data_IF_531206330250
#
_entry.id   IF_531206330250
#
_cell.length_a   1.000
_cell.length_b   1.000
_cell.length_c   1.000
_cell.angle_alpha   90.00
_cell.angle_beta   90.00
_cell.angle_gamma   90.00
#
_symmetry.space_group_name_H-M   'P 1'
#
loop_
_entity.id
_entity.type
_entity.pdbx_description
1 polymer ?
#
# COMPACT_ATOMS: atom_id res chain seq x y z
N UNK A 1 -30.09 32.27 -13.26
CA UNK A 1 -29.15 30.77 -13.98
C UNK A 1 -30.17 29.91 -13.39
N UNK A 2 -30.11 29.08 -15.31
CA UNK A 2 -31.07 27.71 -15.02
C UNK A 2 -29.65 26.91 -15.46
N UNK A 3 -29.86 25.55 -14.79
CA UNK A 3 -28.95 24.15 -14.67
C UNK A 3 -29.96 22.60 -15.01
N UNK A 4 -29.68 22.61 -16.17
CA UNK A 4 -30.43 21.16 -16.96
C UNK A 4 -28.94 19.93 -16.14
N UNK A 5 -29.77 19.16 -15.41
CA UNK A 5 -28.99 18.10 -15.41
C UNK A 5 -29.54 16.89 -16.26
N UNK A 6 -28.59 16.03 -16.91
CA UNK A 6 -29.16 14.96 -17.74
C UNK A 6 -28.13 13.71 -17.09
N UNK A 7 -28.70 12.90 -16.44
CA UNK A 7 -28.47 11.23 -15.94
C UNK A 7 -27.92 10.77 -17.44
N UNK A 8 -26.95 10.25 -17.29
CA UNK A 8 -26.41 9.17 -18.08
C UNK A 8 -25.57 7.53 -17.67
N UNK A 9 -25.81 6.30 -18.26
CA UNK A 9 -25.27 5.11 -17.76
C UNK A 9 -23.90 5.28 -17.63
N UNK A 10 -23.48 4.71 -16.27
CA UNK A 10 -21.96 4.69 -15.56
C UNK A 10 -21.96 5.71 -14.59
N UNK A 11 -22.95 6.78 -14.10
CA UNK A 11 -23.21 7.54 -13.02
C UNK A 11 -22.80 8.72 -13.76
N UNK A 12 -22.27 8.76 -15.31
CA UNK A 12 -22.22 10.01 -15.84
C UNK A 12 -23.43 11.27 -15.88
N UNK A 13 -23.16 12.52 -15.47
CA UNK A 13 -24.47 13.29 -15.60
C UNK A 13 -23.72 14.54 -16.66
N UNK A 14 -24.60 15.33 -17.60
CA UNK A 14 -23.87 16.61 -18.33
C UNK A 14 -24.80 16.96 -17.54
N UNK A 15 -24.03 18.01 -17.04
CA UNK A 15 -24.73 19.82 -16.96
C UNK A 15 -25.16 20.59 -17.85
N UNK A 16 -26.38 20.71 -18.55
CA UNK A 16 -26.27 22.23 -19.13
C UNK A 16 -26.53 23.25 -18.35
N UNK A 17 -25.53 24.68 -18.63
CA UNK A 17 -25.82 25.90 -17.33
C UNK A 17 -26.01 26.44 -18.52
N UNK A 18 -26.61 27.46 -18.06
CA UNK A 18 -27.47 28.69 -19.01
C UNK A 18 -27.49 30.24 -17.92
N UNK A 19 -26.85 31.02 -17.80
CA UNK A 19 -26.43 32.44 -17.48
C UNK A 19 -26.66 33.43 -18.08
N UNK A 20 -28.04 34.31 -17.27
CA UNK A 20 -28.55 35.51 -17.75
C UNK A 20 -27.61 36.56 -17.81
N UNK A 21 -27.67 37.35 -19.36
CA UNK A 21 -26.78 38.29 -19.25
C UNK A 21 -26.31 39.06 -18.35
N UNK A 22 -27.31 39.59 -17.42
CA UNK A 22 -27.27 40.27 -16.43
C UNK A 22 -25.63 40.04 -15.71
N UNK A 23 -25.78 38.96 -15.21
CA UNK A 23 -24.80 38.02 -14.38
C UNK A 23 -23.22 37.83 -15.06
N UNK A 24 -23.45 37.67 -16.61
CA UNK A 24 -22.20 38.17 -17.27
C UNK A 24 -21.85 39.66 -17.53
N UNK A 25 -22.25 40.31 -17.94
CA UNK A 25 -22.48 41.93 -17.88
C UNK A 25 -21.77 42.12 -16.64
N UNK A 26 -22.42 41.65 -15.46
CA UNK A 26 -21.79 42.56 -13.95
C UNK A 26 -20.70 41.75 -13.71
N UNK A 27 -19.65 40.71 -14.36
CA UNK A 27 -18.80 40.21 -13.83
C UNK A 27 -17.66 40.63 -15.11
N UNK A 28 -18.20 41.21 -16.36
CA UNK A 28 -17.29 41.54 -17.54
C UNK A 28 -16.98 42.90 -16.62
N UNK A 29 -17.88 43.96 -16.13
CA UNK A 29 -17.64 44.94 -15.70
C UNK A 29 -16.65 45.12 -14.49
N UNK A 30 -16.48 44.04 -13.91
CA UNK A 30 -15.50 43.52 -12.89
C UNK A 30 -13.85 43.09 -13.45
N UNK A 31 -13.70 42.99 -14.43
CA UNK A 31 -13.07 42.18 -14.75
C UNK A 31 -12.19 43.64 -16.09
N UNK A 32 -13.48 43.75 -16.42
CA UNK A 32 -12.98 45.19 -17.27
C UNK A 32 -12.06 46.43 -16.06
N UNK A 33 -12.84 46.46 -15.50
CA UNK A 33 -12.19 47.45 -14.55
C UNK A 33 -10.83 46.87 -13.80
N UNK A 34 -10.92 45.99 -13.25
CA UNK A 34 -9.60 45.13 -12.94
C UNK A 34 -8.11 45.61 -14.40
N UNK A 35 -8.63 45.32 -15.60
CA UNK A 35 -7.79 45.69 -16.77
C UNK A 35 -7.80 47.20 -16.82
N UNK A 36 -9.06 47.71 -16.19
CA UNK A 36 -8.71 49.27 -16.67
C UNK A 36 -6.87 50.21 -15.14
N UNK A 37 -7.25 49.17 -14.41
CA UNK A 37 -6.40 49.99 -12.75
C UNK A 37 -4.58 49.21 -13.56
N UNK A 38 -4.83 48.43 -14.37
CA UNK A 38 -3.20 47.77 -14.24
C UNK A 38 -2.65 47.74 -15.72
N UNK A 39 -3.38 47.76 -16.58
CA UNK A 39 -3.20 47.81 -18.25
C UNK A 39 -2.72 49.06 -19.08
N UNK A 40 -1.29 48.80 -19.37
CA UNK A 40 -0.61 49.98 -19.79
C UNK A 40 -1.13 50.24 -21.32
N UNK A 41 -1.72 50.98 -21.71
CA UNK A 41 -2.61 52.03 -22.92
C UNK A 41 -1.82 53.13 -23.13
N UNK A 42 -1.13 52.32 -24.35
CA UNK A 42 -0.24 54.14 -25.23
C UNK A 42 -1.53 55.24 -25.42
N UNK A 43 -0.61 56.78 -24.95
CA UNK A 43 -1.22 57.80 -24.67
C UNK A 43 -2.61 57.96 -23.39
N UNK A 44 -2.49 56.82 -22.51
CA UNK A 44 -3.31 57.06 -21.02
C UNK A 44 -2.35 56.85 -20.32
N UNK A 45 -2.65 57.44 -19.11
CA UNK A 45 -1.92 57.14 -17.96
C UNK A 45 -2.41 55.81 -17.18
N UNK A 46 -1.79 54.80 -16.63
CA UNK A 46 -2.58 54.22 -15.94
C UNK A 46 -3.41 54.05 -15.28
N UNK A 47 -4.42 53.23 -15.40
CA UNK A 47 -5.97 53.77 -14.06
C UNK A 47 -6.62 54.87 -15.14
N UNK A 48 -6.39 55.39 -15.65
CA UNK A 48 -6.82 56.69 -16.41
C UNK A 48 -7.70 56.65 -17.79
N UNK A 49 -7.43 55.26 -18.83
CA UNK A 49 -8.02 55.16 -19.72
C UNK A 49 -9.43 54.78 -19.51
N UNK A 50 -10.34 55.49 -20.98
CA UNK A 50 -11.66 55.20 -21.34
C UNK A 50 -12.56 53.52 -21.04
N UNK A 51 -13.30 53.16 -20.50
CA UNK A 51 -13.60 51.80 -20.76
C UNK A 51 -13.70 51.22 -21.97
N UNK A 52 -14.00 51.92 -22.62
CA UNK A 52 -14.38 51.75 -24.83
C UNK A 52 -12.53 51.60 -25.19
N UNK A 53 -11.96 51.52 -24.66
CA UNK A 53 -10.45 52.25 -25.52
C UNK A 53 -9.97 50.32 -25.20
N UNK A 54 -10.30 50.24 -23.01
CA UNK A 54 -9.88 49.07 -22.33
C UNK A 54 -10.72 47.81 -23.48
N UNK A 55 -12.00 47.88 -23.77
CA UNK A 55 -12.54 46.87 -23.73
C UNK A 55 -12.54 46.49 -25.35
N UNK A 56 -11.90 47.56 -26.52
CA UNK A 56 -11.62 47.39 -27.81
C UNK A 56 -10.40 46.45 -27.91
N UNK A 57 -8.99 46.97 -26.88
CA UNK A 57 -7.75 46.93 -26.99
C UNK A 57 -7.90 45.24 -26.61
N UNK A 58 -8.35 44.72 -25.24
CA UNK A 58 -8.37 43.81 -24.63
C UNK A 58 -9.53 42.82 -24.59
N UNK A 59 -10.39 42.93 -25.40
CA UNK A 59 -11.50 41.98 -25.27
C UNK A 59 -11.23 40.79 -25.36
N UNK A 60 -10.03 40.21 -26.58
CA UNK A 60 -9.87 38.69 -25.68
C UNK A 60 -9.54 38.20 -24.46
N UNK A 61 -8.94 39.18 -23.75
CA UNK A 61 -8.56 38.81 -22.69
C UNK A 61 -9.75 38.91 -21.76
N UNK A 62 -9.83 39.68 -21.96
CA UNK A 62 -11.04 39.89 -20.97
C UNK A 62 -11.99 38.79 -21.22
N UNK A 63 -12.65 38.24 -22.13
CA UNK A 63 -13.26 37.26 -22.58
C UNK A 63 -12.73 35.52 -22.05
N UNK A 64 -11.24 35.59 -21.95
CA UNK A 64 -11.16 34.57 -21.47
C UNK A 64 -11.31 34.81 -20.34
N UNK A 65 -10.63 35.56 -19.37
CA UNK A 65 -10.35 35.61 -17.87
C UNK A 65 -12.23 35.58 -17.40
N UNK A 66 -13.07 36.26 -18.03
CA UNK A 66 -14.54 35.94 -17.51
C UNK A 66 -15.19 34.86 -18.28
N UNK A 67 -14.74 33.55 -19.12
CA UNK A 67 -14.91 32.60 -19.34
C UNK A 67 -14.29 31.79 -18.01
N UNK A 68 -13.01 31.73 -17.52
CA UNK A 68 -12.47 30.87 -16.90
C UNK A 68 -13.41 30.61 -15.59
N UNK A 69 -13.14 32.17 -15.00
CA UNK A 69 -14.10 32.65 -13.94
C UNK A 69 -15.69 32.49 -13.57
N UNK A 70 -16.24 32.66 -14.84
CA UNK A 70 -17.99 32.47 -14.73
C UNK A 70 -18.01 30.63 -14.93
N UNK A 71 -17.09 30.19 -15.56
CA UNK A 71 -17.23 29.04 -15.83
C UNK A 71 -17.23 27.80 -14.01
N UNK A 72 -15.90 28.42 -13.83
CA UNK A 72 -15.66 27.47 -12.55
C UNK A 72 -16.48 27.97 -11.39
N UNK A 73 -17.25 29.25 -11.38
CA UNK A 73 -18.12 29.54 -10.03
C UNK A 73 -19.44 29.48 -10.44
N UNK A 74 -20.24 29.20 -11.83
CA UNK A 74 -21.30 28.82 -11.86
C UNK A 74 -21.42 27.20 -11.94
N UNK A 75 -20.40 26.74 -12.48
CA UNK A 75 -19.99 25.18 -12.03
C UNK A 75 -20.18 24.98 -10.88
N UNK A 76 -19.67 25.55 -9.57
CA UNK A 76 -19.90 25.49 -8.49
C UNK A 76 -21.35 25.86 -7.60
N UNK A 77 -21.78 27.00 -8.34
CA UNK A 77 -23.09 27.08 -7.41
C UNK A 77 -24.03 25.79 -8.44
N UNK A 78 -24.02 25.19 -9.39
CA UNK A 78 -24.87 24.40 -9.95
C UNK A 78 -24.72 22.88 -9.05
N UNK A 79 -23.45 22.87 -8.53
CA UNK A 79 -22.96 21.84 -7.90
C UNK A 79 -23.60 21.39 -6.95
N UNK A 80 -23.73 23.03 -6.12
CA UNK A 80 -24.05 23.18 -4.67
C UNK A 80 -25.85 23.42 -4.59
N UNK A 81 -26.44 23.62 -5.47
CA UNK A 81 -28.00 23.63 -5.51
C UNK A 81 -28.34 22.39 -6.04
N UNK A 82 -28.30 21.57 -6.78
CA UNK A 82 -28.57 20.23 -7.37
C UNK A 82 -28.32 18.88 -6.07
N UNK A 83 -27.06 19.72 -5.01
CA UNK A 83 -26.69 18.97 -4.42
C UNK A 83 -26.02 17.24 -5.11
N UNK A 84 -25.77 17.74 -5.93
CA UNK A 84 -24.49 16.40 -6.46
C UNK A 84 -23.27 16.01 -6.09
N UNK A 85 -23.37 14.87 -6.10
CA UNK A 85 -21.73 14.82 -5.26
C UNK A 85 -20.96 14.06 -6.40
N UNK A 86 -20.34 15.25 -6.79
CA UNK A 86 -19.33 14.80 -8.36
C UNK A 86 -18.00 14.51 -7.92
N UNK A 87 -17.42 13.84 -8.08
CA UNK A 87 -16.48 12.97 -8.19
C UNK A 87 -15.41 13.68 -8.65
N UNK A 88 -15.48 13.79 -10.45
CA UNK A 88 -14.66 13.87 -11.13
C UNK A 88 -15.77 14.91 -12.77
N UNK A 89 -14.72 16.11 -13.00
CA UNK A 89 -14.82 17.17 -13.82
C UNK A 89 -14.63 15.88 -15.01
N UNK A 90 -15.05 15.62 -15.85
CA UNK A 90 -14.60 14.91 -17.08
C UNK A 90 -14.35 15.81 -18.31
N UNK A 91 -15.35 16.22 -18.40
CA UNK A 91 -14.91 17.48 -20.23
C UNK A 91 -15.74 18.76 -19.94
N UNK A 92 -15.17 19.66 -20.70
CA UNK A 92 -16.09 21.24 -20.78
C UNK A 92 -16.01 21.47 -21.68
N UNK A 93 -17.24 21.09 -22.63
CA UNK A 93 -17.37 21.56 -23.68
C UNK A 93 -18.48 22.52 -24.00
N UNK A 94 -18.79 23.44 -25.61
CA UNK A 94 -19.62 24.16 -26.08
C UNK A 94 -19.89 25.51 -25.28
N UNK A 95 -18.32 26.18 -24.66
CA UNK A 95 -18.44 27.47 -24.02
C UNK A 95 -18.70 28.70 -25.01
N UNK A 96 -19.93 29.05 -25.09
CA UNK A 96 -20.88 29.97 -26.22
C UNK A 96 -21.19 31.12 -25.68
N UNK A 97 -20.58 32.49 -25.44
CA UNK A 97 -21.09 33.62 -25.12
C UNK A 97 -21.84 34.19 -26.39
N UNK A 98 -23.16 34.32 -26.19
CA UNK A 98 -23.94 34.69 -27.27
C UNK A 98 -23.40 36.47 -27.48
N UNK A 99 -23.90 36.77 -28.34
CA UNK A 99 -23.66 38.65 -28.63
C UNK A 99 -24.68 39.41 -27.66
N UNK A 100 -25.86 38.68 -27.57
CA UNK A 100 -26.87 39.07 -26.32
C UNK A 100 -26.08 38.86 -24.82
N UNK A 101 -24.97 38.86 -24.46
CA UNK A 101 -24.45 38.64 -23.21
C UNK A 101 -24.83 37.14 -22.34
N UNK A 102 -25.60 36.38 -22.98
CA UNK A 102 -25.70 35.07 -22.47
C UNK A 102 -24.47 34.03 -22.23
N UNK A 103 -24.18 33.02 -21.54
CA UNK A 103 -23.36 32.29 -21.60
C UNK A 103 -24.02 30.94 -21.44
N UNK A 104 -23.67 30.25 -22.35
CA UNK A 104 -23.76 28.76 -22.30
C UNK A 104 -22.64 27.64 -22.13
N UNK A 105 -22.83 26.25 -21.33
CA UNK A 105 -22.00 25.86 -21.44
C UNK A 105 -22.09 24.19 -20.88
N UNK A 106 -21.60 23.26 -21.55
CA UNK A 106 -22.01 22.06 -21.20
C UNK A 106 -20.73 21.33 -20.35
N UNK A 107 -20.75 20.88 -19.16
CA UNK A 107 -19.86 20.26 -18.22
C UNK A 107 -20.32 18.43 -18.33
N UNK A 108 -19.61 17.79 -18.30
CA UNK A 108 -20.08 16.24 -18.26
C UNK A 108 -18.88 15.87 -17.01
N UNK A 109 -19.60 15.40 -15.95
CA UNK A 109 -19.17 15.75 -14.43
C UNK A 109 -19.33 13.58 -14.57
N UNK A 110 -18.67 13.54 -13.56
CA UNK A 110 -18.94 11.52 -12.50
C UNK A 110 -19.61 12.32 -11.30
N UNK A 111 -20.68 11.73 -11.41
CA UNK A 111 -21.46 11.58 -9.95
C UNK A 111 -21.22 10.28 -9.62
N UNK A 112 -20.89 10.38 -8.17
CA UNK A 112 -21.50 9.26 -7.04
C UNK A 112 -22.29 8.37 -6.95
N UNK A 113 -21.95 6.66 -7.35
CA UNK A 113 -23.57 6.05 -7.74
C UNK A 113 -24.28 6.28 -6.21
N UNK A 114 -25.60 6.61 -7.05
CA UNK A 114 -26.50 6.39 -6.32
C UNK A 114 -26.55 4.20 -6.16
N UNK A 115 -26.85 4.30 -4.98
CA UNK A 115 -27.03 2.88 -4.42
C UNK A 115 -28.04 3.03 -3.45
N UNK A 116 -29.27 1.54 -3.34
CA UNK A 116 -30.15 1.41 -1.74
C UNK A 116 -29.33 0.51 -1.10
N UNK A 117 -29.41 0.66 0.18
CA UNK A 117 -29.25 -0.20 1.19
C UNK A 117 -30.15 -1.19 1.36
N UNK A 118 -29.14 -2.07 1.20
CA UNK A 118 -30.45 -3.42 1.21
C UNK A 118 -30.36 -3.72 2.92
N UNK A 119 -31.17 -4.54 3.39
CA UNK A 119 -31.77 -4.97 4.41
C UNK A 119 -30.20 -5.35 5.67
N UNK A 120 -29.87 -4.09 6.15
CA UNK A 120 -28.58 -4.45 7.06
C UNK A 120 -28.70 -4.80 8.66
N UNK A 121 -30.21 -5.57 8.86
CA UNK A 121 -30.31 -5.34 10.71
C UNK A 121 -30.25 -6.48 10.83
N UNK A 122 -30.04 -7.72 10.00
CA UNK A 122 -30.67 -8.92 10.03
C UNK A 122 -29.31 -9.86 9.82
N UNK A 123 -27.86 -9.45 9.08
CA UNK A 123 -27.05 -10.05 8.87
C UNK A 123 -26.45 -11.13 10.27
N UNK A 124 -26.65 -12.56 9.39
CA UNK A 124 -25.68 -13.42 10.42
C UNK A 124 -24.43 -13.17 10.58
N UNK A 125 -23.72 -13.38 11.32
CA UNK A 125 -21.95 -13.14 11.83
C UNK A 125 -21.69 -14.44 12.48
N UNK A 126 -20.75 -15.25 11.88
CA UNK A 126 -20.37 -16.17 12.89
C UNK A 126 -18.70 -15.48 13.54
N UNK A 127 -18.76 -15.46 14.65
CA UNK A 127 -17.81 -14.64 15.32
C UNK A 127 -16.87 -15.90 16.05
N UNK A 128 -15.67 -15.54 16.00
CA UNK A 128 -14.17 -16.39 16.79
C UNK A 128 -14.46 -16.42 17.90
N UNK A 129 -14.35 -17.25 18.98
CA UNK A 129 -14.62 -17.76 20.51
C UNK A 129 -13.39 -16.01 21.19
N UNK A 130 -13.94 -15.64 21.96
CA UNK A 130 -12.69 -14.85 22.74
C UNK A 130 -12.23 -15.27 23.99
N UNK A 131 -12.56 -16.22 24.22
CA UNK A 131 -12.17 -16.75 25.32
C UNK A 131 -10.79 -17.34 25.11
N UNK A 132 -9.77 -16.43 26.00
CA UNK A 132 -8.27 -17.21 26.27
C UNK A 132 -7.66 -18.32 26.91
N UNK A 133 -7.26 -19.27 26.42
CA UNK A 133 -7.28 -20.71 27.25
C UNK A 133 -5.55 -20.70 27.65
N UNK A 134 -5.86 -21.44 28.84
CA UNK A 134 -4.31 -21.11 29.72
C UNK A 134 -2.93 -21.67 28.51
N UNK A 135 -3.49 -22.81 27.57
CA UNK A 135 -2.67 -23.07 26.71
C UNK A 135 -2.19 -22.54 25.18
N UNK A 136 -3.00 -21.50 25.10
CA UNK A 136 -2.70 -20.56 24.67
C UNK A 136 -1.91 -19.62 25.27
N UNK A 137 -1.97 -19.44 26.29
CA UNK A 137 -1.07 -18.26 27.02
C UNK A 137 0.21 -19.32 27.56
N UNK A 138 0.60 -20.41 27.53
CA UNK A 138 1.29 -21.15 27.57
C UNK A 138 2.19 -21.14 26.45
N UNK A 139 1.58 -21.21 25.60
CA UNK A 139 1.96 -21.51 23.68
C UNK A 139 2.94 -20.10 23.54
N UNK A 140 2.15 -18.39 23.99
CA UNK A 140 2.56 -17.68 23.85
C UNK A 140 3.86 -17.54 24.55
N UNK A 141 3.61 -17.51 25.94
CA UNK A 141 5.51 -17.63 26.61
C UNK A 141 5.95 -18.89 26.64
N UNK A 142 6.00 -20.08 25.80
CA UNK A 142 6.91 -20.53 25.16
C UNK A 142 7.60 -19.83 24.47
N UNK A 143 6.53 -19.27 23.04
CA UNK A 143 6.89 -18.45 21.78
C UNK A 143 8.12 -17.52 22.47
N UNK A 144 8.02 -16.73 23.49
CA UNK A 144 8.81 -15.47 24.03
C UNK A 144 10.09 -16.01 24.62
N UNK A 145 9.53 -17.30 25.21
CA UNK A 145 11.16 -17.97 25.74
C UNK A 145 11.91 -18.53 25.09
N UNK A 146 11.21 -18.83 23.86
CA UNK A 146 12.26 -19.33 22.66
C UNK A 146 12.58 -18.35 21.67
N UNK A 147 12.22 -17.36 21.88
CA UNK A 147 13.18 -15.14 21.12
C UNK A 147 14.06 -14.67 22.03
N UNK A 148 13.72 -15.19 23.19
CA UNK A 148 14.63 -14.45 24.41
C UNK A 148 15.50 -15.76 24.94
N UNK A 149 15.91 -16.67 24.36
CA UNK A 149 16.99 -17.71 24.37
C UNK A 149 18.48 -17.07 23.91
N UNK A 150 19.39 -17.45 24.79
CA UNK A 150 20.49 -17.32 24.90
C UNK A 150 21.34 -17.78 23.97
N UNK A 151 22.52 -17.55 23.70
CA UNK A 151 22.98 -18.79 22.75
C UNK A 151 24.74 -18.89 23.07
N UNK A 152 24.99 -19.82 23.94
CA UNK A 152 26.13 -19.50 24.82
C UNK A 152 26.77 -20.96 23.56
N UNK A 153 28.05 -20.34 23.61
CA UNK A 153 29.07 -20.75 22.76
C UNK A 153 29.23 -22.48 23.32
N UNK A 154 28.77 -23.83 22.49
CA UNK A 154 29.43 -25.05 23.04
C UNK A 154 31.03 -25.48 22.84
N UNK A 155 31.17 -26.36 24.40
CA UNK A 155 32.83 -26.68 24.35
C UNK A 155 32.95 -27.38 23.08
N UNK A 156 34.37 -27.23 22.78
CA UNK A 156 35.26 -27.51 21.78
C UNK A 156 34.83 -29.02 21.03
N UNK A 157 34.48 -29.81 21.90
CA UNK A 157 34.63 -30.96 21.26
C UNK A 157 33.47 -31.35 20.71
N UNK A 158 32.48 -31.25 20.77
CA UNK A 158 31.29 -31.58 20.96
C UNK A 158 31.04 -31.50 19.55
N UNK A 159 30.25 -32.53 18.40
CA UNK A 159 29.99 -32.15 17.66
C UNK A 159 28.68 -31.65 17.00
N UNK A 160 28.48 -30.78 15.55
CA UNK A 160 27.29 -30.09 15.26
C UNK A 160 25.94 -31.29 15.36
N UNK A 161 25.00 -30.90 16.82
CA UNK A 161 23.87 -31.73 16.64
C UNK A 161 22.77 -31.19 16.36
N UNK A 162 21.69 -32.02 15.58
CA UNK A 162 20.71 -31.04 15.33
C UNK A 162 19.67 -30.14 16.45
N UNK A 163 19.14 -28.92 16.10
CA UNK A 163 18.78 -27.95 17.09
C UNK A 163 19.81 -26.62 17.62
N UNK A 164 21.23 -27.21 17.53
CA UNK A 164 21.72 -26.21 17.48
C UNK A 164 22.50 -25.28 16.61
N UNK A 165 22.56 -23.80 16.53
CA UNK A 165 23.24 -23.08 15.81
C UNK A 165 24.70 -23.52 15.41
N UNK A 166 24.42 -23.36 14.08
CA UNK A 166 26.06 -23.05 13.42
C UNK A 166 26.17 -21.55 12.94
N UNK A 167 27.44 -21.29 13.40
CA UNK A 167 27.91 -19.84 12.37
C UNK A 167 28.63 -20.84 11.65
N UNK A 168 28.18 -20.65 10.35
CA UNK A 168 28.64 -21.22 9.00
C UNK A 168 29.46 -20.06 8.30
N UNK A 169 30.76 -20.13 7.36
CA UNK A 169 30.95 -19.62 6.17
C UNK A 169 30.57 -20.20 5.01
N UNK A 170 29.85 -20.56 4.19
CA UNK A 170 29.96 -21.17 2.89
C UNK A 170 29.57 -20.22 1.51
N UNK A 171 30.17 -21.25 0.92
CA UNK A 171 30.18 -20.66 -0.67
C UNK A 171 29.63 -21.78 -1.44
N UNK A 172 28.93 -21.78 -2.30
CA UNK A 172 27.52 -22.00 -3.55
C UNK A 172 28.15 -22.24 -4.52
N UNK A 173 28.75 -23.12 -5.01
CA UNK A 173 29.00 -23.30 -6.97
C UNK A 173 28.17 -24.53 -7.43
N UNK A 174 27.89 -23.92 -8.57
CA UNK A 174 26.76 -25.04 -9.79
C UNK A 174 28.05 -25.08 -10.55
N UNK A 175 28.01 -26.43 -11.02
CA UNK A 175 29.05 -27.04 -12.03
C UNK A 175 30.54 -26.23 -12.39
N UNK A 176 31.30 -26.34 -10.95
CA UNK A 176 32.31 -25.14 -11.01
C UNK A 176 32.42 -23.75 -11.14
N UNK A 177 30.79 -23.20 -11.49
CA UNK A 177 30.86 -21.25 -11.48
C UNK A 177 30.09 -21.12 -10.18
N UNK A 178 30.57 -20.14 -9.51
CA UNK A 178 29.89 -19.40 -7.94
C UNK A 178 28.44 -18.94 -8.83
N UNK A 179 27.55 -19.39 -7.93
CA UNK A 179 26.41 -19.08 -7.62
C UNK A 179 25.67 -17.16 -8.19
N UNK A 180 27.15 -16.36 -7.40
CA UNK A 180 26.93 -15.18 -7.52
C UNK A 180 26.85 -14.74 -8.81
N UNK A 181 28.00 -15.60 -9.56
CA UNK A 181 27.54 -15.13 -11.31
C UNK A 181 26.91 -15.95 -12.16
N UNK A 182 26.29 -17.32 -11.77
CA UNK A 182 24.90 -17.91 -12.27
C UNK A 182 23.62 -17.25 -12.52
N UNK A 183 23.57 -16.28 -11.19
CA UNK A 183 22.19 -15.94 -10.72
C UNK A 183 22.11 -14.67 -9.45
N UNK A 184 23.06 -13.72 -10.37
CA UNK A 184 23.05 -12.48 -9.91
C UNK A 184 21.34 -11.94 -8.65
N UNK A 185 20.58 -12.09 -9.82
CA UNK A 185 19.36 -12.05 -8.59
C UNK A 185 19.14 -12.86 -7.84
N UNK A 186 19.67 -13.81 -7.33
CA UNK A 186 19.18 -14.66 -6.15
C UNK A 186 19.68 -13.84 -4.55
N UNK A 187 19.30 -14.12 -3.73
CA UNK A 187 19.30 -12.99 -2.80
C UNK A 187 20.76 -13.98 -1.83
N UNK A 188 21.85 -12.44 -1.44
CA UNK A 188 23.36 -12.74 -1.17
C UNK A 188 23.45 -13.95 0.22
N UNK A 189 22.72 -14.52 0.71
CA UNK A 189 22.01 -15.55 1.37
C UNK A 189 22.50 -16.89 1.04
N UNK A 190 22.04 -16.83 -0.40
CA UNK A 190 22.07 -18.40 -1.15
C UNK A 190 23.19 -18.64 -2.31
N UNK A 191 24.16 -17.57 -2.06
CA UNK A 191 25.40 -17.10 -3.02
C UNK A 191 26.15 -17.59 -1.87
N UNK A 192 26.22 -16.90 -0.74
CA UNK A 192 27.23 -17.47 0.32
C UNK A 192 27.65 -15.94 1.01
N UNK A 193 27.78 -16.52 2.47
CA UNK A 193 27.64 -15.40 3.62
C UNK A 193 28.85 -16.23 4.50
N UNK A 194 30.02 -15.38 4.63
CA UNK A 194 30.73 -15.02 5.91
C UNK A 194 29.81 -15.07 7.53
N UNK A 195 30.12 -15.88 8.52
CA UNK A 195 29.72 -15.45 9.54
C UNK A 195 28.23 -16.02 9.36
N UNK A 196 27.60 -16.72 8.81
CA UNK A 196 25.91 -16.86 8.61
C UNK A 196 25.35 -17.43 9.55
N UNK A 197 24.41 -17.50 10.89
CA UNK A 197 23.54 -17.59 11.62
C UNK A 197 22.66 -18.64 11.20
N UNK A 198 23.00 -20.04 11.28
CA UNK A 198 22.09 -21.05 10.76
C UNK A 198 21.72 -22.33 12.01
N UNK A 199 19.71 -22.06 12.24
CA UNK A 199 19.50 -22.96 12.73
C UNK A 199 19.27 -24.57 12.12
N UNK A 200 20.35 -25.70 12.67
CA UNK A 200 20.31 -26.45 12.58
C UNK A 200 18.75 -27.55 12.41
N UNK A 201 17.50 -27.49 11.81
CA UNK A 201 16.38 -27.88 11.55
C UNK A 201 16.43 -28.58 9.84
N UNK A 202 15.44 -29.73 9.96
CA UNK A 202 15.42 -30.03 8.68
C UNK A 202 14.79 -30.17 7.72
N UNK A 203 14.22 -28.74 8.26
CA UNK A 203 13.03 -27.55 6.72
C UNK A 203 14.43 -26.07 6.45
N UNK A 204 15.39 -26.18 7.62
CA UNK A 204 15.56 -24.15 7.71
C UNK A 204 16.48 -24.75 6.51
N UNK A 205 16.90 -23.31 5.59
CA UNK A 205 17.42 -23.25 4.30
C UNK A 205 17.35 -24.23 3.34
N UNK A 206 17.78 -24.84 2.80
CA UNK A 206 17.42 -25.98 1.97
C UNK A 206 17.19 -27.54 2.46
N UNK A 207 16.65 -28.47 1.78
CA UNK A 207 16.34 -29.94 2.21
C UNK A 207 17.92 -30.86 1.80
N UNK A 208 18.20 -31.51 2.88
CA UNK A 208 19.37 -32.47 2.94
C UNK A 208 20.46 -31.50 3.82
N UNK A 209 20.44 -30.01 3.68
CA UNK A 209 21.70 -29.13 3.92
C UNK A 209 22.38 -29.19 5.29
N UNK A 210 21.61 -29.32 6.16
CA UNK A 210 21.26 -29.35 7.43
C UNK A 210 22.09 -30.70 7.87
N UNK A 211 21.46 -31.63 7.70
CA UNK A 211 21.40 -33.24 7.72
C UNK A 211 22.71 -33.37 7.61
N UNK A 212 23.75 -33.49 6.25
CA UNK A 212 24.99 -33.79 5.65
C UNK A 212 25.97 -32.81 6.91
N UNK A 213 25.56 -31.74 7.49
CA UNK A 213 26.52 -31.14 8.17
C UNK A 213 26.73 -31.46 9.51
N UNK A 214 25.44 -32.15 9.83
CA UNK A 214 25.74 -32.99 11.31
C UNK A 214 26.77 -33.73 12.03
N UNK A 215 27.15 -33.82 12.74
CA UNK A 215 28.67 -34.67 13.59
C UNK A 215 29.87 -34.03 12.86
N UNK A 216 30.01 -32.47 12.13
CA UNK A 216 30.99 -31.66 11.81
C UNK A 216 32.00 -31.31 12.86
N UNK A 217 33.21 -31.03 12.96
CA UNK A 217 33.84 -30.40 14.21
C UNK A 217 33.88 -28.93 13.72
N UNK A 218 34.40 -28.54 14.82
CA UNK A 218 34.50 -26.62 14.78
C UNK A 218 35.60 -26.67 13.85
N UNK A 219 35.87 -25.52 13.17
CA UNK A 219 36.69 -25.39 11.77
C UNK A 219 37.05 -26.34 10.67
N UNK A 220 36.24 -27.55 10.81
CA UNK A 220 35.90 -28.50 9.76
C UNK A 220 35.52 -27.74 8.65
N UNK A 221 35.68 -28.06 7.24
CA UNK A 221 35.47 -28.05 5.94
C UNK A 221 34.37 -29.25 5.38
N UNK A 222 32.84 -28.80 5.17
CA UNK A 222 32.59 -29.57 4.70
C UNK A 222 32.40 -29.73 3.20
N UNK A 223 32.07 -30.26 1.99
CA UNK A 223 31.36 -30.21 0.78
C UNK A 223 29.80 -30.91 0.99
N UNK A 224 29.20 -30.26 0.72
CA UNK A 224 27.58 -30.54 0.72
C UNK A 224 26.40 -30.92 -0.47
N UNK A 225 26.24 -31.07 -1.05
CA UNK A 225 25.60 -31.19 -2.21
C UNK A 225 24.15 -30.83 -1.85
N UNK A 226 23.80 -30.04 -2.90
CA UNK A 226 21.99 -29.87 -2.02
C UNK A 226 21.11 -29.84 -3.84
N UNK A 227 19.86 -29.81 -3.92
CA UNK A 227 19.26 -29.64 -5.03
C UNK A 227 18.44 -28.72 -4.56
N UNK A 228 18.25 -27.80 -5.39
CA UNK A 228 17.22 -26.71 -5.08
C UNK A 228 15.96 -27.30 -5.53
N UNK A 229 14.99 -26.52 -4.86
CA UNK A 229 13.30 -26.80 -5.18
C UNK A 229 13.07 -26.33 -6.59
N UNK A 230 12.18 -26.79 -7.01
CA UNK A 230 11.63 -26.44 -8.35
C UNK A 230 10.85 -24.83 -7.93
N UNK A 231 10.56 -24.40 -6.82
CA UNK A 231 9.56 -23.52 -6.64
C UNK A 231 10.27 -22.29 -5.94
N UNK A 232 11.60 -22.45 -6.72
CA UNK A 232 12.39 -21.06 -6.26
C UNK A 232 12.41 -19.72 -7.46
N UNK A 233 12.30 -18.04 -6.90
CA UNK A 233 11.44 -17.33 -7.68
C UNK A 233 13.00 -17.24 -9.12
N UNK A 234 13.92 -17.75 -8.67
CA UNK A 234 15.34 -17.82 -9.34
C UNK A 234 15.13 -19.16 -10.15
N UNK A 235 14.65 -19.20 -11.61
CA UNK A 235 14.46 -20.08 -12.72
C UNK A 235 15.89 -20.31 -13.05
N UNK A 236 17.11 -19.88 -12.74
CA UNK A 236 18.38 -20.10 -13.29
C UNK A 236 18.73 -21.15 -12.42
N UNK A 237 18.39 -21.48 -11.07
CA UNK A 237 19.01 -22.03 -9.99
C UNK A 237 17.65 -23.23 -9.74
N UNK A 238 16.53 -23.03 -9.79
CA UNK A 238 15.44 -23.73 -9.80
C UNK A 238 15.82 -25.39 -10.11
N UNK A 239 15.43 -26.47 -9.38
CA UNK A 239 16.01 -27.61 -10.25
C UNK A 239 17.51 -28.31 -10.02
N UNK A 240 18.42 -27.37 -9.90
CA UNK A 240 19.94 -27.76 -9.95
C UNK A 240 20.46 -27.93 -8.81
N UNK A 241 21.45 -29.22 -8.84
CA UNK A 241 22.41 -29.18 -7.88
C UNK A 241 23.80 -28.20 -7.57
N UNK A 242 23.75 -28.30 -6.78
CA UNK A 242 25.16 -26.60 -5.83
C UNK A 242 25.36 -27.77 -5.17
N UNK A 243 27.52 -27.85 -5.50
CA UNK A 243 28.45 -27.85 -4.38
C UNK A 243 28.28 -26.73 -3.53
N UNK A 244 28.05 -26.98 -2.32
CA UNK A 244 28.24 -25.91 -1.00
C UNK A 244 29.38 -26.13 -0.44
N UNK A 245 30.51 -25.26 -0.62
CA UNK A 245 31.89 -25.71 1.08
C UNK A 245 31.38 -24.83 1.67
N UNK A 246 31.10 -25.50 2.99
CA UNK A 246 30.83 -25.35 4.21
C UNK A 246 31.66 -25.15 5.32
N UNK A 247 32.33 -24.29 5.62
CA UNK A 247 33.20 -24.37 7.10
C UNK A 247 32.92 -23.94 8.01
N UNK A 248 32.79 -24.80 8.78
CA UNK A 248 32.18 -24.27 10.62
C UNK A 248 32.94 -23.83 11.04
N UNK A 249 33.02 -22.50 11.80
CA UNK A 249 33.61 -21.80 12.56
C UNK A 249 33.22 -21.87 14.10
N UNK A 250 31.74 -21.86 14.68
CA UNK A 250 31.72 -21.61 15.69
C UNK A 250 30.05 -22.46 16.03
N UNK A 251 29.66 -23.21 16.76
CA UNK A 251 29.23 -24.09 17.39
C UNK A 251 28.18 -23.42 18.55
N UNK A 252 27.01 -22.91 18.44
CA UNK A 252 26.29 -22.17 19.50
C UNK A 252 25.04 -23.14 19.76
N UNK A 253 24.95 -23.44 21.09
CA UNK A 253 23.15 -24.42 21.76
C UNK A 253 21.85 -22.84 21.93
N UNK A 254 21.17 -23.33 21.88
CA UNK A 254 20.23 -22.60 22.11
C UNK A 254 19.70 -23.27 23.51
N UNK A 255 20.23 -21.88 24.22
CA UNK A 255 20.09 -22.11 25.99
C UNK A 255 18.58 -21.34 26.44
N UNK A 256 17.72 -22.26 26.67
CA UNK A 256 16.29 -21.45 26.96
C UNK A 256 16.24 -21.24 28.32
N UNK A 257 16.36 -19.76 28.30
CA UNK A 257 16.19 -19.29 29.91
C UNK A 257 15.25 -20.06 30.43
N UNK A 258 15.40 -20.22 31.80
CA UNK A 258 14.54 -21.14 32.95
C UNK A 258 12.88 -19.79 33.11
N UNK A 259 11.58 -20.25 33.17
CA UNK A 259 10.41 -19.27 33.06
C UNK A 259 10.71 -19.06 34.64
N UNK A 260 11.42 -17.77 35.15
CA UNK A 260 11.53 -17.21 36.15
C UNK A 260 10.71 -15.94 36.75
N UNK A 261 11.24 -15.37 37.80
CA UNK A 261 11.24 -13.36 37.95
C UNK A 261 12.51 -13.00 37.28
N UNK A 262 13.52 -13.50 36.90
CA UNK A 262 14.42 -13.17 36.50
C UNK A 262 14.31 -13.08 34.50
N UNK A 263 13.49 -13.83 34.08
CA UNK A 263 13.33 -14.13 32.76
C UNK A 263 12.26 -12.49 32.52
N UNK A 264 11.17 -12.58 33.53
CA UNK A 264 10.53 -11.58 33.42
C UNK A 264 10.59 -10.30 33.55
N UNK A 265 11.98 -9.60 34.81
CA UNK A 265 12.41 -8.66 34.40
C UNK A 265 13.38 -8.36 33.60
N UNK A 266 13.81 -9.33 32.88
CA UNK A 266 15.06 -9.24 31.53
C UNK A 266 14.03 -8.48 30.32
N UNK A 267 12.72 -9.06 30.44
CA UNK A 267 11.71 -8.61 29.46
C UNK A 267 11.15 -7.32 29.74
N UNK A 268 10.53 -7.40 30.89
CA UNK A 268 9.04 -6.13 31.27
C UNK A 268 10.03 -5.72 32.60
N UNK A 269 11.23 -4.65 32.41
CA UNK A 269 12.10 -4.09 33.77
C UNK A 269 10.73 -4.29 34.97
N UNK A 270 11.36 -5.27 35.89
CA UNK A 270 10.62 -4.72 37.31
C UNK A 270 9.38 -5.40 37.31
N UNK A 271 9.02 -6.43 36.75
CA UNK A 271 7.61 -7.62 36.85
C UNK A 271 8.11 -8.76 36.77
N UNK A 272 7.29 -9.68 37.90
CA UNK A 272 6.87 -10.86 38.12
C UNK A 272 6.93 -11.95 36.92
N UNK A 273 7.44 -13.50 36.91
CA UNK A 273 6.38 -14.49 35.64
C UNK A 273 5.19 -14.29 36.24
N UNK A 274 4.28 -14.07 36.97
CA UNK A 274 2.96 -13.97 37.19
C UNK A 274 2.48 -12.83 36.54
N UNK A 275 3.06 -11.26 36.50
CA UNK A 275 2.18 -10.67 35.75
C UNK A 275 2.80 -10.27 33.99
N UNK A 276 3.80 -11.15 33.94
CA UNK A 276 4.23 -11.30 32.81
C UNK A 276 2.84 -12.35 32.24
N UNK A 277 2.79 -12.99 32.49
CA UNK A 277 1.99 -14.35 32.22
C UNK A 277 0.31 -13.35 32.13
N UNK A 278 -0.35 -12.73 32.95
CA UNK A 278 -1.43 -11.37 33.18
C UNK A 278 -1.13 -11.19 31.97
N UNK A 279 -0.06 -10.28 31.59
CA UNK A 279 0.50 -8.95 30.51
C UNK A 279 0.10 -9.93 29.26
N UNK A 280 0.74 -11.06 29.14
CA UNK A 280 0.10 -12.09 27.79
C UNK A 280 -1.03 -12.45 27.75
N UNK A 281 -1.77 -12.42 28.53
CA UNK A 281 -3.27 -13.27 28.38
C UNK A 281 -4.12 -11.92 27.97
N UNK A 282 -3.83 -10.38 28.54
CA UNK A 282 -4.40 -9.37 28.41
C UNK A 282 -4.21 -9.01 26.84
N UNK A 283 -2.85 -9.18 26.40
CA UNK A 283 -2.42 -8.80 25.10
C UNK A 283 -3.12 -10.10 24.14
N UNK A 284 -3.29 -10.81 24.47
CA UNK A 284 -3.96 -12.51 23.86
C UNK A 284 -5.56 -11.68 23.48
N UNK A 285 -6.41 -11.55 24.62
CA UNK A 285 -7.37 -10.90 24.95
C UNK A 285 -7.80 -9.87 23.75
N UNK A 286 -6.93 -8.88 24.11
CA UNK A 286 -7.22 -7.70 22.84
C UNK A 286 -6.70 -8.24 21.86
N UNK A 287 -5.67 -8.97 21.14
CA UNK A 287 -5.56 -9.65 19.68
C UNK A 287 -7.11 -10.00 19.53
N UNK A 288 -7.56 -11.35 20.22
CA UNK A 288 -8.65 -11.62 19.74
C UNK A 288 -9.81 -10.86 19.53
N UNK A 289 -10.11 -10.10 20.65
CA UNK A 289 -11.07 -8.78 20.40
C UNK A 289 -11.14 -7.64 18.81
N UNK A 290 -9.40 -8.10 18.51
CA UNK A 290 -9.62 -6.67 17.44
C UNK A 290 -9.66 -7.70 15.98
N UNK A 291 -9.19 -9.30 16.41
CA UNK A 291 -9.26 -10.07 15.34
C UNK A 291 -10.93 -10.60 15.04
N UNK A 292 -11.96 -10.24 16.07
CA UNK A 292 -13.13 -10.57 16.09
C UNK A 292 -14.16 -9.51 15.73
N UNK A 293 -13.59 -8.53 15.98
CA UNK A 293 -13.85 -6.57 15.34
C UNK A 293 -13.89 -6.93 14.24
N UNK A 294 -12.76 -6.92 13.47
CA UNK A 294 -12.32 -7.19 12.03
C UNK A 294 -12.87 -8.45 10.86
N UNK A 295 -13.35 -9.37 11.70
CA UNK A 295 -13.88 -10.57 11.37
C UNK A 295 -15.41 -10.04 11.17
N UNK A 296 -15.68 -9.66 12.13
CA UNK A 296 -17.22 -9.31 12.09
C UNK A 296 -17.39 -8.22 11.23
N UNK A 297 -17.22 -6.84 11.40
CA UNK A 297 -16.86 -6.42 10.21
C UNK A 297 -17.24 -6.13 8.59
N UNK A 298 -15.86 -7.09 8.26
CA UNK A 298 -15.62 -8.03 7.22
C UNK A 298 -16.35 -8.95 6.58
N UNK A 299 -17.42 -9.64 7.81
CA UNK A 299 -18.42 -10.06 7.13
C UNK A 299 -19.67 -9.56 6.66
N UNK A 300 -19.84 -8.13 7.41
CA UNK A 300 -20.89 -7.43 7.39
C UNK A 300 -20.84 -6.89 6.13
N UNK A 301 -19.87 -6.43 5.48
CA UNK A 301 -19.26 -5.62 4.64
C UNK A 301 -19.54 -6.59 3.59
N UNK A 302 -19.08 -7.74 3.31
CA UNK A 302 -18.91 -8.94 2.33
C UNK A 302 -20.37 -9.32 1.95
N UNK A 303 -21.17 -9.08 2.78
CA UNK A 303 -22.68 -9.55 3.13
C UNK A 303 -23.69 -8.64 2.52
N UNK A 304 -23.09 -6.99 2.88
CA UNK A 304 -23.78 -6.32 1.85
C UNK A 304 -23.46 -6.06 0.65
N UNK A 305 -22.23 -5.76 0.37
CA UNK A 305 -21.91 -5.73 -1.02
C UNK A 305 -22.23 -7.27 -2.03
N UNK A 306 -22.21 -8.30 -1.26
CA UNK A 306 -22.96 -8.91 -2.19
C UNK A 306 -24.84 -8.47 -2.22
N UNK A 307 -25.28 -8.14 -1.77
CA UNK A 307 -26.65 -8.44 -1.82
C UNK A 307 -26.91 -6.35 -2.75
N UNK A 308 -25.84 -5.38 -2.77
CA UNK A 308 -25.68 -4.13 -3.27
C UNK A 308 -25.30 -4.35 -4.56
N UNK A 309 -26.44 -3.82 -5.44
CA UNK A 309 -25.77 -3.73 -6.98
C UNK A 309 -25.57 -2.46 -7.59
N UNK A 310 -24.38 -1.63 -7.37
CA UNK A 310 -24.34 -0.62 -8.46
C UNK A 310 -23.26 -0.16 -9.33
N UNK A 311 -23.40 0.50 -10.02
CA UNK A 311 -22.69 1.57 -10.82
C UNK A 311 -21.42 1.45 -10.64
N UNK A 312 -20.36 1.35 -10.93
CA UNK A 312 -19.04 1.88 -10.24
C UNK A 312 -18.29 2.30 -11.56
N UNK A 313 -18.53 4.13 -11.65
CA UNK A 313 -17.88 4.62 -12.77
C UNK A 313 -16.30 4.34 -12.67
N UNK A 314 -15.63 3.84 -14.24
CA UNK A 314 -14.49 3.69 -14.33
C UNK A 314 -13.63 4.62 -14.28
N UNK A 315 -13.79 6.18 -13.98
CA UNK A 315 -12.71 6.85 -13.27
C UNK A 315 -12.59 6.79 -11.60
N UNK A 316 -13.46 6.41 -11.29
CA UNK A 316 -13.75 5.93 -9.45
C UNK A 316 -12.54 4.73 -9.60
N UNK A 317 -13.07 3.97 -10.37
CA UNK A 317 -11.59 2.59 -10.04
C UNK A 317 -10.34 3.18 -10.60
N UNK A 318 -10.18 3.56 -11.34
CA UNK A 318 -9.06 4.12 -12.03
C UNK A 318 -8.11 4.60 -10.83
N UNK A 319 -8.69 5.47 -10.53
CA UNK A 319 -8.50 6.55 -9.04
C UNK A 319 -7.83 5.83 -8.11
N UNK A 320 -8.55 5.01 -7.31
CA UNK A 320 -8.39 4.19 -6.66
C UNK A 320 -7.17 2.61 -6.48
N UNK A 321 -7.41 2.28 -8.02
CA UNK A 321 -6.05 1.68 -8.54
C UNK A 321 -4.78 2.20 -8.43
N UNK A 322 -4.77 3.48 -8.79
CA UNK A 322 -3.51 4.06 -8.59
C UNK A 322 -3.47 4.34 -7.44
N UNK A 323 -4.19 4.68 -6.15
CA UNK A 323 -3.84 4.75 -5.06
C UNK A 323 -3.47 3.71 -4.14
N UNK A 324 -4.26 2.75 -4.81
CA UNK A 324 -3.64 1.26 -4.23
C UNK A 324 -2.52 0.89 -4.33
N UNK A 325 -2.18 1.44 -5.75
CA UNK A 325 -0.68 0.86 -6.28
C UNK A 325 0.33 1.58 -5.60
N UNK A 326 -0.19 3.02 -5.24
CA UNK A 326 1.15 4.02 -4.67
C UNK A 326 1.77 3.52 -3.41
N UNK A 327 0.14 3.26 -2.40
CA UNK A 327 0.24 2.52 -0.82
C UNK A 327 1.05 1.23 -1.19
N UNK A 328 0.88 0.33 -2.04
CA UNK A 328 1.76 -0.79 -2.46
C UNK A 328 3.29 -0.86 -2.39
N UNK A 329 3.29 0.53 -3.56
CA UNK A 329 4.39 0.68 -3.49
C UNK A 329 5.75 1.42 -2.77
N UNK A 330 4.78 2.25 -1.44
CA UNK A 330 5.12 2.77 -0.49
C UNK A 330 5.51 1.42 0.17
N UNK A 331 5.08 0.93 0.27
CA UNK A 331 4.85 -0.50 1.93
C UNK A 331 6.14 -1.21 1.70
N UNK A 332 6.56 -1.30 0.20
CA UNK A 332 7.69 -2.09 -1.15
C UNK A 332 8.61 -1.47 -0.87
N UNK A 333 8.67 0.15 -0.95
CA UNK A 333 10.27 0.17 -0.60
C UNK A 333 10.69 0.62 0.64
N UNK A 334 9.58 0.70 1.74
CA UNK A 334 9.64 0.20 3.05
C UNK A 334 10.17 -0.79 3.34
N UNK A 335 10.40 -2.12 2.61
CA UNK A 335 10.53 -3.36 2.79
C UNK A 335 12.30 -3.38 2.03
N UNK A 336 12.74 -1.85 1.54
CA UNK A 336 13.81 -2.18 0.51
C UNK A 336 13.71 -2.69 -1.22
N UNK A 337 13.00 -3.10 -1.22
CA UNK A 337 12.70 -3.69 -3.31
C UNK A 337 13.43 -2.06 -3.89
N UNK A 338 14.30 -2.65 -4.56
CA UNK A 338 14.34 -1.80 -5.44
C UNK A 338 13.51 -1.23 -6.81
N UNK A 339 13.74 0.11 -7.14
CA UNK A 339 12.50 0.75 -8.23
C UNK A 339 12.42 -0.14 -9.09
N UNK A 340 13.24 -0.40 -10.17
CA UNK A 340 13.48 -1.38 -11.20
C UNK A 340 12.39 -2.59 -11.07
N UNK A 341 12.38 -2.94 -10.01
CA UNK A 341 11.78 -4.56 -9.86
C UNK A 341 10.38 -4.29 -9.53
N UNK A 342 9.81 -3.06 -9.30
CA UNK A 342 8.86 -2.76 -9.09
C UNK A 342 7.95 -2.03 -10.28
N UNK A 343 8.92 -1.35 -11.17
CA UNK A 343 8.42 -1.16 -12.52
C UNK A 343 8.44 -2.00 -13.44
N UNK A 344 8.88 -3.41 -13.45
CA UNK A 344 9.05 -4.57 -14.39
C UNK A 344 7.91 -5.55 -13.50
N UNK A 345 7.25 -5.35 -12.48
CA UNK A 345 5.85 -5.75 -11.81
C UNK A 345 4.58 -5.01 -11.92
N UNK A 346 4.84 -4.14 -12.57
CA UNK A 346 3.31 -2.79 -12.58
C UNK A 346 2.22 -3.13 -12.89
N UNK A 347 2.43 -4.72 -14.18
CA UNK A 347 1.16 -5.12 -14.46
C UNK A 347 0.67 -6.23 -13.43
N UNK A 348 1.74 -6.73 -12.46
CA UNK A 348 0.59 -7.93 -11.74
C UNK A 348 0.63 -7.10 -10.46
N UNK A 349 0.69 -5.68 -10.36
CA UNK A 349 1.10 -5.32 -9.34
C UNK A 349 -0.74 -4.19 -9.43
N UNK A 350 -0.34 -4.09 -10.60
CA UNK A 350 -2.09 -3.53 -11.31
C UNK A 350 -3.33 -4.74 -10.88
N UNK A 351 -3.07 -6.00 -11.40
CA UNK A 351 -3.36 -7.24 -11.25
C UNK A 351 -4.06 -7.26 -9.94
N UNK A 352 -3.00 -7.50 -8.68
CA UNK A 352 -3.18 -7.83 -7.77
C UNK A 352 -3.63 -6.44 -6.83
N UNK A 353 -3.67 -5.06 -7.09
CA UNK A 353 -4.52 -4.19 -6.23
C UNK A 353 -5.73 -3.51 -6.99
N UNK A 354 -6.32 -4.54 -8.42
CA UNK A 354 -7.77 -4.18 -9.06
C UNK A 354 -8.53 -5.42 -8.26
N UNK A 355 -7.95 -6.81 -7.63
CA UNK A 355 -8.33 -8.02 -7.06
C UNK A 355 -9.12 -7.81 -5.88
N UNK A 356 -7.98 -6.85 -5.10
CA UNK A 356 -8.45 -6.30 -3.62
C UNK A 356 -10.00 -5.22 -4.04
#
# INVERSE_FOLDING_TARGET
MKVEVEKQPDSVSTLQIELPAEQVAKEWNAIADNFARYAKIPGYRPGKAPRRVIEAKFKKEIQEELTKKLVSKSYRDAVAEKRLRVVSLTNLEDVKIGDDKTMRFRATVITAPEFDLPDYKNITVQLPPLEVTEEEVNTAMERLRDQSADFVEVEPERALQMEDFAVIDFEGTIEGRPISEIAPEASKNLHGGKKFWLRMGPENFLPNFCEQLVGQKKEETRLVIVTFPADLPVKELAGKKADYAVTLREIKQKELPELDDAFATKLTKDKTLAELRAMVAHDLEHEKEHAMEQAKESQIVKALHEQTQFDLPSQLLRNETRRALGELVQRNRQRGVPDEMLKSKEKELVEGAGSL
#
